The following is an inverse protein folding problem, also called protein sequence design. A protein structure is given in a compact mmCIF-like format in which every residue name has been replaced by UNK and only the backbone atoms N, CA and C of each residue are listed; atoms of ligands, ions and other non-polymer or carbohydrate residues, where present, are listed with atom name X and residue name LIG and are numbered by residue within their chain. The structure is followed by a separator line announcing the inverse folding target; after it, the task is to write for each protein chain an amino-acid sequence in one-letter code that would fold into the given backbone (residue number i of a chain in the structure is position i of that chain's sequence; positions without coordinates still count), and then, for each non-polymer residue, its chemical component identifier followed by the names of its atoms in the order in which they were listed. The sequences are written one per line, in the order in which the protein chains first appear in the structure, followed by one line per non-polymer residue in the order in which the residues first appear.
data_IF_927593278840
#
_entry.id   IF_927593278840
#
_cell.length_a   1.000
_cell.length_b   1.000
_cell.length_c   1.000
_cell.angle_alpha   90.00
_cell.angle_beta   90.00
_cell.angle_gamma   90.00
#
_symmetry.space_group_name_H-M   'P 1'
#
loop_
_entity.id
_entity.type
_entity.pdbx_description
1 polymer ?
#
# COMPACT_ATOMS: atom_id res chain seq x y z
N UNK A 1 -20.08 -8.49 -10.87
CA UNK A 1 -19.00 -9.10 -9.37
C UNK A 1 -18.52 -8.10 -9.00
N UNK A 2 -19.18 -8.25 -7.61
CA UNK A 2 -19.05 -7.26 -6.43
C UNK A 2 -17.62 -7.52 -5.25
N UNK A 3 -16.18 -7.56 -5.33
CA UNK A 3 -15.32 -8.22 -4.85
C UNK A 3 -14.09 -7.26 -5.15
N UNK A 4 -14.39 -6.75 -5.78
CA UNK A 4 -12.86 -5.39 -5.70
C UNK A 4 -12.52 -4.64 -4.46
N UNK A 5 -11.96 -4.74 -4.09
CA UNK A 5 -11.80 -3.84 -3.03
C UNK A 5 -10.84 -2.51 -3.20
N UNK A 6 -11.37 -1.27 -3.18
CA UNK A 6 -10.48 -0.19 -4.08
C UNK A 6 -9.85 0.38 -2.09
N UNK A 7 -8.87 0.28 -2.43
CA UNK A 7 -7.82 0.59 -1.68
C UNK A 7 -7.30 1.57 -1.64
N UNK A 8 -7.01 3.13 -0.64
CA UNK A 8 -6.26 3.97 -0.78
C UNK A 8 -5.36 4.09 0.28
N UNK A 9 -3.78 4.12 -0.29
CA UNK A 9 -2.79 4.25 0.37
C UNK A 9 -2.22 5.01 0.81
N UNK A 10 -2.27 6.15 1.45
CA UNK A 10 -1.43 7.17 2.01
C UNK A 10 -0.16 7.02 2.81
N UNK A 11 0.48 7.77 2.38
CA UNK A 11 2.31 7.77 3.14
C UNK A 11 2.74 9.07 3.39
N UNK A 12 2.25 10.10 4.68
CA UNK A 12 2.27 11.02 4.76
C UNK A 12 3.27 11.93 4.83
N UNK A 13 4.74 10.72 4.99
CA UNK A 13 5.99 11.03 5.49
C UNK A 13 7.09 10.25 4.45
N UNK A 14 8.15 10.98 4.77
CA UNK A 14 9.19 10.98 3.24
C UNK A 14 10.38 9.46 3.38
N UNK A 15 9.89 8.89 4.48
CA UNK A 15 10.51 7.54 4.69
C UNK A 15 9.63 6.71 4.74
N UNK A 16 9.46 5.56 3.92
CA UNK A 16 8.33 4.21 3.71
C UNK A 16 7.97 4.00 2.45
N UNK A 17 7.76 2.79 2.23
CA UNK A 17 7.60 2.61 0.96
C UNK A 17 6.70 1.31 1.57
N UNK A 18 5.41 1.08 0.43
CA UNK A 18 4.24 -0.16 0.59
C UNK A 18 4.49 -0.71 -0.70
N UNK A 19 4.68 -1.91 -0.25
CA UNK A 19 5.00 -3.34 -1.17
C UNK A 19 3.62 -4.54 -1.43
N UNK A 20 2.75 -4.23 -2.63
CA UNK A 20 2.08 -5.76 -3.18
C UNK A 20 3.07 -6.62 -3.84
N UNK A 21 2.72 -7.62 -2.97
CA UNK A 21 3.82 -8.87 -3.78
C UNK A 21 4.86 -8.46 -4.06
N UNK A 22 5.78 -7.80 -2.91
CA UNK A 22 7.38 -7.46 -2.91
C UNK A 22 7.09 -6.35 -4.11
N UNK A 23 6.31 -6.03 -4.33
CA UNK A 23 6.41 -4.42 -5.78
C UNK A 23 6.33 -3.41 -5.19
N UNK A 24 6.90 -2.25 -5.18
CA UNK A 24 7.03 -1.12 -5.01
C UNK A 24 5.46 -0.13 -5.39
N UNK A 25 4.83 0.21 -4.52
CA UNK A 25 3.56 1.17 -5.27
C UNK A 25 4.20 2.72 -5.09
N UNK A 26 3.54 3.68 -5.78
CA UNK A 26 3.94 5.10 -5.72
C UNK A 26 3.05 5.63 -4.96
N UNK A 27 3.69 6.40 -4.44
CA UNK A 27 2.82 7.26 -3.00
C UNK A 27 1.99 8.35 -4.01
N UNK A 28 0.65 8.28 -3.21
CA UNK A 28 0.01 9.00 -3.53
C UNK A 28 -1.03 8.79 -4.78
N UNK A 29 -0.59 6.90 -5.00
CA UNK A 29 -1.80 6.12 -6.21
C UNK A 29 -2.68 5.58 -5.64
N UNK A 30 -3.59 4.81 -6.28
CA UNK A 30 -4.57 3.88 -6.02
C UNK A 30 -3.97 2.71 -6.86
N UNK A 31 -4.10 1.82 -5.89
CA UNK A 31 -3.71 0.16 -6.39
C UNK A 31 -4.92 -0.83 -5.82
N UNK A 32 -5.54 -1.17 -6.84
CA UNK A 32 -6.07 -2.60 -6.40
C UNK A 32 -5.88 -3.99 -6.04
N UNK A 33 -6.25 -4.63 -5.05
CA UNK A 33 -5.57 -5.30 -3.69
C UNK A 33 -6.41 -6.52 -3.87
N UNK A 34 -6.24 -7.73 -4.18
CA UNK A 34 -7.42 -8.76 -3.97
C UNK A 34 -6.94 -10.08 -3.10
N UNK A 35 -7.71 -10.55 -2.78
CA UNK A 35 -7.59 -11.63 -1.62
C UNK A 35 -6.47 -12.67 -1.97
N UNK A 36 -5.80 -12.57 -0.80
CA UNK A 36 -4.20 -13.49 -0.86
C UNK A 36 -3.18 -12.40 -1.12
N UNK A 37 -3.47 -11.49 -1.38
CA UNK A 37 -1.99 -10.12 -1.79
C UNK A 37 -1.47 -9.96 -0.66
N UNK A 38 0.22 -10.29 -0.58
CA UNK A 38 1.09 -9.58 0.65
C UNK A 38 1.08 -8.23 0.73
N UNK A 39 0.80 -7.42 1.27
CA UNK A 39 1.25 -5.96 2.05
C UNK A 39 2.53 -5.86 3.15
N UNK A 40 3.23 -5.52 2.94
CA UNK A 40 4.19 -5.06 3.05
C UNK A 40 4.92 -3.41 3.17
N UNK A 41 4.97 -3.01 4.77
CA UNK A 41 4.79 -1.65 4.84
C UNK A 41 6.82 -1.97 5.44
N UNK A 42 7.40 -1.01 4.41
CA UNK A 42 8.95 -0.75 4.71
C UNK A 42 8.86 0.30 6.02
N UNK A 43 9.98 -0.03 7.14
CA UNK A 43 10.27 0.76 7.90
C UNK A 43 9.85 2.47 8.07
N UNK A 44 8.18 2.70 8.75
CA UNK A 44 8.01 4.13 8.28
C UNK A 44 8.93 5.18 9.48
N UNK A 45 8.96 6.63 9.19
CA UNK A 45 9.50 7.59 9.79
C UNK A 45 9.00 7.42 11.23
N UNK A 46 7.53 7.60 11.50
CA UNK A 46 6.39 7.52 12.42
C UNK A 46 5.27 6.68 12.66
N UNK A 47 4.65 7.21 11.83
CA UNK A 47 3.17 6.38 11.27
C UNK A 47 2.85 6.08 9.88
N UNK A 48 2.00 5.15 10.27
CA UNK A 48 1.70 4.69 8.69
C UNK A 48 0.07 4.29 9.01
N UNK A 49 -0.89 4.56 8.28
CA UNK A 49 -2.03 4.43 8.24
C UNK A 49 -2.90 3.73 6.74
#
# INVERSE_FOLDING_TARGET
DDDTMLVVLESSESKGAVLVNGKPIRKNSSVLINAGDELTFSRPSRHAY
#
